data_IF_278778000164
#
_entry.id   IF_278778000164
#
_cell.length_a   1.000
_cell.length_b   1.000
_cell.length_c   1.000
_cell.angle_alpha   90.00
_cell.angle_beta   90.00
_cell.angle_gamma   90.00
#
_symmetry.space_group_name_H-M   'P 1'
#
loop_
_entity.id
_entity.type
_entity.pdbx_description
1 polymer ?
#
# COMPACT_ATOMS: atom_id res chain seq x y z
N UNK A 1 20.74 9.23 -20.24
CA UNK A 1 18.87 8.91 -21.01
C UNK A 1 18.25 7.70 -19.60
N UNK A 2 17.13 8.70 -19.36
CA UNK A 2 16.52 7.83 -17.97
C UNK A 2 15.99 6.66 -18.92
N UNK A 3 16.28 5.63 -18.81
CA UNK A 3 15.58 4.34 -19.18
C UNK A 3 14.50 4.18 -18.89
N UNK A 4 13.18 3.99 -19.52
CA UNK A 4 11.55 3.75 -19.14
C UNK A 4 12.29 2.58 -17.81
N UNK A 5 11.54 3.13 -16.29
CA UNK A 5 11.58 2.46 -15.41
C UNK A 5 10.95 1.05 -15.53
N UNK A 6 9.96 0.73 -16.21
CA UNK A 6 9.01 -0.46 -16.87
C UNK A 6 9.80 -2.10 -17.69
N UNK A 7 10.69 -1.11 -18.44
CA UNK A 7 11.47 -2.46 -19.15
C UNK A 7 12.52 -2.37 -18.10
N UNK A 8 12.39 -4.44 -17.74
CA UNK A 8 13.77 -5.00 -17.24
C UNK A 8 15.11 -4.98 -18.07
N UNK A 9 15.93 -5.03 -17.19
CA UNK A 9 17.11 -4.76 -18.03
C UNK A 9 18.02 -5.98 -17.41
N UNK A 10 18.58 -7.20 -17.97
CA UNK A 10 19.45 -8.26 -17.57
C UNK A 10 21.21 -8.14 -18.55
N UNK A 11 21.83 -7.78 -17.58
CA UNK A 11 22.98 -7.33 -17.53
C UNK A 11 23.98 -8.36 -17.90
N UNK A 12 24.71 -8.81 -18.97
CA UNK A 12 25.39 -9.59 -19.35
C UNK A 12 27.02 -9.56 -19.35
N UNK A 13 27.72 -10.17 -19.22
CA UNK A 13 29.50 -10.05 -18.81
C UNK A 13 30.19 -10.80 -19.36
N UNK A 14 31.40 -10.98 -20.17
CA UNK A 14 32.04 -12.11 -20.16
C UNK A 14 33.34 -11.92 -18.43
N UNK A 15 33.52 -11.09 -17.57
CA UNK A 15 33.85 -10.91 -16.33
C UNK A 15 33.39 -10.79 -15.33
N UNK A 16 32.62 -11.65 -14.60
CA UNK A 16 31.50 -11.28 -13.88
C UNK A 16 32.37 -12.18 -12.40
N UNK A 17 32.61 -10.46 -11.83
CA UNK A 17 32.91 -10.76 -10.45
C UNK A 17 31.24 -10.61 -9.65
N UNK A 18 31.32 -11.33 -8.44
CA UNK A 18 30.02 -11.58 -7.73
C UNK A 18 29.79 -9.79 -7.04
N UNK A 19 30.68 -9.12 -6.84
CA UNK A 19 30.29 -7.53 -6.92
C UNK A 19 30.15 -7.04 -7.69
N UNK A 20 30.35 -7.52 -9.48
CA UNK A 20 29.93 -6.38 -10.25
C UNK A 20 28.22 -6.93 -10.25
N UNK A 21 28.26 -8.21 -10.22
CA UNK A 21 26.68 -8.78 -10.36
C UNK A 21 25.74 -8.09 -9.21
N UNK A 22 25.95 -7.86 -8.06
CA UNK A 22 25.60 -6.92 -7.10
C UNK A 22 25.30 -6.25 -6.75
N UNK A 23 26.40 -5.40 -7.77
CA UNK A 23 26.30 -3.84 -8.12
C UNK A 23 25.26 -2.93 -8.82
N UNK A 24 25.23 -4.35 -10.11
CA UNK A 24 23.89 -4.44 -11.18
C UNK A 24 22.52 -4.13 -10.33
N UNK A 25 22.82 -5.18 -9.57
CA UNK A 25 21.18 -5.00 -9.53
C UNK A 25 21.12 -3.80 -8.09
N UNK A 26 21.80 -3.84 -7.55
CA UNK A 26 21.63 -1.96 -6.70
C UNK A 26 21.22 -0.64 -7.53
N UNK A 27 22.03 -1.08 -8.69
CA UNK A 27 21.53 -0.29 -9.91
C UNK A 27 20.12 -0.23 -10.49
N UNK A 28 19.28 -1.50 -10.03
CA UNK A 28 18.43 -1.44 -10.82
C UNK A 28 18.14 -2.48 -12.00
N UNK A 29 19.30 -3.50 -12.44
CA UNK A 29 18.81 -4.24 -13.03
C UNK A 29 18.12 -5.05 -12.85
N UNK A 30 17.48 -6.36 -13.42
CA UNK A 30 16.84 -6.83 -13.00
C UNK A 30 17.16 -8.35 -12.67
N UNK A 31 18.59 -8.54 -13.23
CA UNK A 31 19.25 -9.79 -13.03
C UNK A 31 20.75 -9.61 -13.78
N UNK A 32 21.34 -10.51 -13.59
CA UNK A 32 23.14 -10.48 -14.35
C UNK A 32 23.31 -11.91 -14.81
N UNK A 33 24.01 -11.62 -15.92
CA UNK A 33 24.32 -13.21 -16.36
C UNK A 33 25.77 -13.19 -16.82
N UNK A 34 26.49 -14.03 -16.60
CA UNK A 34 27.80 -14.02 -16.63
C UNK A 34 28.10 -15.11 -18.18
N UNK A 35 29.06 -14.31 -18.99
CA UNK A 35 29.52 -16.02 -19.59
C UNK A 35 30.81 -16.61 -19.71
N UNK A 36 30.53 -17.73 -19.96
CA UNK A 36 29.64 -18.45 -20.84
C UNK A 36 27.97 -18.95 -20.28
N UNK A 37 27.29 -18.91 -20.53
CA UNK A 37 25.55 -19.41 -20.19
C UNK A 37 25.16 -20.21 -21.45
N UNK A 38 24.27 -20.94 -20.71
CA UNK A 38 23.12 -22.05 -21.58
C UNK A 38 22.11 -21.00 -22.18
N UNK A 39 21.96 -21.09 -23.29
CA UNK A 39 20.74 -20.52 -23.70
C UNK A 39 19.09 -20.50 -22.95
N UNK A 40 18.82 -21.85 -22.57
CA UNK A 40 17.83 -22.20 -21.39
C UNK A 40 17.88 -21.01 -20.43
N UNK A 41 18.96 -20.44 -19.97
CA UNK A 41 19.18 -20.00 -18.50
C UNK A 41 18.42 -18.32 -18.91
N UNK A 42 19.26 -18.19 -20.44
CA UNK A 42 19.08 -16.64 -20.79
C UNK A 42 17.17 -16.57 -21.05
N UNK A 43 16.60 -18.03 -21.63
CA UNK A 43 14.90 -17.65 -21.83
C UNK A 43 14.07 -17.35 -20.69
N UNK A 44 14.66 -18.43 -19.72
CA UNK A 44 14.47 -18.43 -18.18
C UNK A 44 13.52 -17.44 -17.56
N UNK A 45 15.48 -16.68 -17.57
CA UNK A 45 15.67 -15.21 -16.55
C UNK A 45 14.17 -14.10 -17.76
N UNK A 46 15.02 -14.24 -18.89
CA UNK A 46 14.06 -12.88 -19.92
C UNK A 46 12.10 -13.39 -19.57
N UNK A 47 12.14 -14.77 -19.68
CA UNK A 47 10.32 -14.87 -19.31
C UNK A 47 9.98 -14.58 -18.15
N UNK A 48 10.83 -14.73 -16.96
CA UNK A 48 10.67 -14.13 -15.37
C UNK A 48 10.36 -12.58 -15.52
N UNK A 49 11.69 -11.90 -16.16
CA UNK A 49 11.58 -10.47 -16.19
C UNK A 49 10.13 -10.05 -17.14
N UNK A 50 10.20 -10.85 -17.90
CA UNK A 50 8.59 -9.85 -18.56
C UNK A 50 7.67 -10.08 -17.65
N UNK A 51 7.23 -11.40 -16.95
CA UNK A 51 6.15 -11.54 -16.09
C UNK A 51 5.73 -10.55 -14.78
N UNK A 52 7.12 -10.46 -14.33
CA UNK A 52 7.13 -9.93 -13.32
C UNK A 52 7.07 -8.24 -13.69
N UNK A 53 7.70 -7.93 -15.26
CA UNK A 53 7.11 -6.33 -15.21
C UNK A 53 5.60 -6.16 -15.69
N UNK A 54 4.95 -6.87 -16.65
CA UNK A 54 3.65 -7.11 -16.47
C UNK A 54 2.48 -7.19 -15.22
N UNK A 55 2.82 -8.24 -14.44
CA UNK A 55 2.38 -7.80 -12.99
C UNK A 55 2.61 -6.49 -12.08
N UNK A 56 3.74 -6.15 -12.12
CA UNK A 56 4.08 -5.05 -11.52
C UNK A 56 2.88 -3.72 -12.38
N UNK A 57 3.06 -3.97 -13.72
CA UNK A 57 1.95 -2.64 -14.53
C UNK A 57 0.80 -3.09 -14.10
N UNK A 58 0.19 -4.39 -14.28
CA UNK A 58 -1.17 -4.45 -14.15
C UNK A 58 -1.52 -3.87 -12.62
N UNK A 59 -0.50 -4.00 -11.49
CA UNK A 59 -0.93 -3.69 -10.00
C UNK A 59 -0.80 -2.21 -9.81
N UNK A 60 -0.13 -1.45 -10.53
CA UNK A 60 0.08 -0.43 -10.96
C UNK A 60 -1.17 0.44 -11.03
N UNK A 61 -1.57 -0.06 -12.77
CA UNK A 61 -2.55 0.15 -13.21
C UNK A 61 -4.29 0.15 -12.10
N UNK A 62 -4.62 -0.94 -11.41
CA UNK A 62 -5.48 -1.61 -10.58
C UNK A 62 -5.16 -0.88 -9.88
N UNK A 63 -3.66 -0.74 -8.93
CA UNK A 63 -4.16 0.84 -7.69
C UNK A 63 -4.49 2.08 -7.99
N UNK A 64 -4.34 2.30 -9.45
CA UNK A 64 -4.90 3.42 -9.90
C UNK A 64 -6.65 3.61 -10.02
N UNK A 65 -6.89 2.44 -10.25
CA UNK A 65 -8.67 2.64 -10.80
C UNK A 65 -9.02 2.03 -9.40
N UNK A 66 -8.79 2.13 -8.39
CA UNK A 66 -9.53 1.20 -7.13
C UNK A 66 -9.17 2.73 -6.39
N UNK A 67 -7.80 3.50 -5.86
CA UNK A 67 -7.45 4.01 -5.35
C UNK A 67 -6.85 5.33 -6.02
N UNK A 68 -7.96 6.52 -7.04
CA UNK A 68 -7.22 7.23 -7.70
C UNK A 68 -7.00 8.27 -6.80
N UNK A 69 -5.83 8.76 -7.38
CA UNK A 69 -5.19 10.17 -6.47
C UNK A 69 -6.00 11.82 -7.06
N UNK A 70 -6.71 11.88 -6.09
CA UNK A 70 -7.90 12.78 -6.20
C UNK A 70 -7.43 14.04 -5.06
N UNK A 71 -6.72 15.31 -5.99
CA UNK A 71 -6.17 16.65 -5.05
C UNK A 71 -7.43 16.70 -3.98
N UNK A 72 -6.90 17.57 -2.89
CA UNK A 72 -7.98 18.29 -2.21
C UNK A 72 -7.73 20.32 -3.02
N UNK A 73 -9.04 20.07 -3.16
CA UNK A 73 -9.50 21.52 -4.31
C UNK A 73 -9.73 22.33 -3.23
N UNK A 74 -9.26 23.71 -3.58
CA UNK A 74 -9.73 25.21 -2.14
C UNK A 74 -8.57 25.97 -2.32
N UNK A 75 -9.13 27.15 -2.07
CA UNK A 75 -8.15 28.33 -1.74
C UNK A 75 -8.62 28.85 -0.64
N UNK A 76 -9.49 28.29 0.35
CA UNK A 76 -9.64 28.95 1.56
C UNK A 76 -8.84 28.52 2.68
N UNK A 77 -8.96 29.74 3.76
CA UNK A 77 -7.89 29.38 4.79
C UNK A 77 -7.96 28.13 5.34
N UNK A 78 -9.02 27.37 5.61
CA UNK A 78 -9.53 26.31 5.85
C UNK A 78 -8.41 25.36 5.07
N UNK A 79 -9.05 25.19 4.04
CA UNK A 79 -8.31 24.06 3.27
C UNK A 79 -6.62 24.01 3.32
N UNK A 80 -5.79 25.10 2.95
CA UNK A 80 -4.88 25.85 3.56
C UNK A 80 -4.40 25.29 5.32
N UNK A 81 -4.94 25.19 5.99
CA UNK A 81 -4.60 24.79 7.09
C UNK A 81 -4.46 23.13 7.39
N UNK A 82 -5.99 22.34 6.77
CA UNK A 82 -6.29 21.34 6.53
C UNK A 82 -5.00 20.34 5.57
N UNK A 83 -4.40 20.86 4.63
CA UNK A 83 -3.04 20.50 3.41
C UNK A 83 -2.10 20.47 4.39
N UNK A 84 -1.96 21.34 4.89
CA UNK A 84 -0.57 21.23 6.38
C UNK A 84 -0.70 20.39 7.28
N UNK A 85 -1.73 19.91 7.96
CA UNK A 85 -2.27 19.29 8.72
C UNK A 85 -1.61 17.60 8.48
N UNK A 86 -2.54 17.22 7.16
CA UNK A 86 -2.21 15.94 6.52
C UNK A 86 -0.67 15.69 6.50
N UNK A 87 -0.14 17.09 5.54
CA UNK A 87 1.40 16.86 5.15
C UNK A 87 2.22 16.73 6.93
N UNK A 88 1.56 16.90 7.97
CA UNK A 88 2.40 16.77 9.03
C UNK A 88 2.23 15.23 9.44
N UNK A 89 0.78 14.60 9.57
CA UNK A 89 0.44 13.28 10.04
C UNK A 89 0.39 12.51 8.87
N UNK A 90 1.04 12.62 7.67
CA UNK A 90 1.52 11.71 7.26
C UNK A 90 2.97 11.11 7.39
N UNK A 91 3.42 11.79 7.70
CA UNK A 91 5.10 11.75 8.20
C UNK A 91 4.77 10.64 9.79
N UNK A 92 4.02 10.81 10.23
CA UNK A 92 4.22 10.01 11.79
C UNK A 92 3.25 8.61 11.85
N UNK A 93 3.63 7.88 12.16
CA UNK A 93 2.83 6.68 12.82
C UNK A 93 1.96 7.62 13.82
N UNK A 94 0.36 7.87 13.79
CA UNK A 94 -0.19 8.16 15.07
C UNK A 94 -1.57 7.51 14.01
N UNK A 95 -2.41 7.55 15.68
CA UNK A 95 -4.13 7.28 15.25
C UNK A 95 -4.43 8.64 14.91
N UNK A 96 -5.05 8.69 14.28
CA UNK A 96 -6.22 10.12 13.78
C UNK A 96 -7.07 9.75 13.82
N UNK A 97 -8.26 10.45 14.62
CA UNK A 97 -9.46 10.82 14.25
C UNK A 97 -9.88 11.84 13.17
N UNK A 98 -10.63 11.66 12.25
CA UNK A 98 -11.38 12.48 11.19
C UNK A 98 -13.08 12.58 11.70
N UNK A 99 -13.29 14.08 12.08
CA UNK A 99 -14.60 14.32 12.36
C UNK A 99 -15.13 15.23 11.84
N UNK A 100 -16.27 15.23 11.64
CA UNK A 100 -17.30 16.24 10.73
C UNK A 100 -18.89 15.59 10.16
N UNK A 101 -19.36 17.12 9.76
CA UNK A 101 -20.53 16.39 9.44
C UNK A 101 -20.66 15.96 7.90
N UNK A 102 -22.00 15.29 7.84
CA UNK A 102 -22.18 14.17 6.68
C UNK A 102 -21.41 14.94 5.15
N UNK A 103 -20.80 14.50 4.40
CA UNK A 103 -20.93 15.22 3.17
C UNK A 103 -19.16 16.41 3.18
N UNK A 104 -18.68 16.02 4.17
CA UNK A 104 -17.98 17.29 4.63
C UNK A 104 -16.71 16.33 3.61
N UNK A 105 -16.01 15.58 2.91
CA UNK A 105 -14.89 14.87 2.60
C UNK A 105 -14.21 14.18 3.42
N UNK A 106 -14.65 13.58 4.45
CA UNK A 106 -14.00 12.67 5.80
C UNK A 106 -13.73 11.66 5.22
N UNK A 107 -13.66 11.16 4.10
CA UNK A 107 -12.87 9.95 2.96
C UNK A 107 -12.10 10.23 2.34
N UNK A 108 -12.28 11.58 1.67
CA UNK A 108 -11.35 12.02 0.81
C UNK A 108 -10.18 12.25 1.67
N UNK A 109 -10.14 12.87 3.07
CA UNK A 109 -8.92 13.22 3.70
C UNK A 109 -7.83 12.10 4.09
N UNK A 110 -8.92 11.11 4.58
CA UNK A 110 -7.98 9.84 4.79
C UNK A 110 -7.56 8.99 3.89
N UNK A 111 -7.93 9.56 2.72
CA UNK A 111 -7.20 8.59 1.70
C UNK A 111 -6.08 9.45 0.71
N UNK A 112 -6.08 10.86 1.17
CA UNK A 112 -5.18 11.95 0.57
C UNK A 112 -4.08 11.79 1.64
N UNK A 113 -4.41 11.18 3.39
CA UNK A 113 -3.41 11.33 4.16
C UNK A 113 -2.62 9.59 3.81
N UNK A 114 -3.33 8.78 3.53
CA UNK A 114 -2.58 7.59 2.94
C UNK A 114 -1.67 7.35 1.96
N UNK A 115 -1.97 8.32 1.35
CA UNK A 115 -1.51 8.62 -0.63
C UNK A 115 -0.37 9.21 0.36
N UNK A 116 -0.07 9.83 1.39
CA UNK A 116 1.12 11.22 1.36
C UNK A 116 1.99 10.05 2.49
N UNK A 117 1.29 9.04 2.97
CA UNK A 117 2.23 8.46 4.46
C UNK A 117 2.92 7.89 3.19
N UNK A 118 4.40 6.59 4.20
CA UNK A 118 5.25 5.68 3.76
C UNK A 118 4.21 4.46 3.18
N UNK A 119 3.16 3.95 3.62
CA UNK A 119 2.52 3.36 2.98
C UNK A 119 1.97 3.64 1.54
N UNK A 120 1.78 4.53 1.04
CA UNK A 120 1.11 4.58 0.04
C UNK A 120 1.31 3.96 -1.42
N UNK A 121 2.58 2.98 -1.07
CA UNK A 121 3.22 1.74 -2.10
C UNK A 121 2.05 0.46 -2.01
N UNK A 122 1.11 0.26 -1.26
CA UNK A 122 -0.17 -0.56 -0.79
C UNK A 122 -1.80 0.26 -1.14
N UNK A 123 -2.72 -0.86 -1.07
CA UNK A 123 -3.76 -0.46 -1.08
C UNK A 123 -4.25 -0.24 0.38
N UNK A 124 -4.82 0.81 1.07
CA UNK A 124 -5.32 0.87 2.24
C UNK A 124 -6.40 -0.04 2.81
N UNK A 125 -6.38 -0.54 4.23
CA UNK A 125 -7.56 -1.38 4.08
C UNK A 125 -8.60 -1.22 4.68
N UNK A 126 -9.84 -0.57 4.02
CA UNK A 126 -11.06 -0.08 4.71
C UNK A 126 -11.88 -0.81 5.09
N UNK A 127 -12.62 -0.45 6.40
CA UNK A 127 -13.73 -0.97 6.71
C UNK A 127 -14.91 0.08 6.95
N UNK A 128 -15.77 -0.50 6.80
CA UNK A 128 -17.37 0.58 6.88
C UNK A 128 -18.08 -0.22 7.69
N UNK A 129 -18.45 0.56 9.20
CA UNK A 129 -19.32 -0.41 10.27
C UNK A 129 -20.48 -0.18 9.77
N UNK A 130 -21.18 0.48 8.96
CA UNK A 130 -22.45 0.65 8.85
C UNK A 130 -22.53 0.06 7.87
N UNK A 131 -22.02 -1.04 7.19
CA UNK A 131 -22.52 -1.85 6.53
C UNK A 131 -22.06 -3.58 6.54
N UNK A 132 -21.60 -3.64 8.32
CA UNK A 132 -20.88 -4.38 8.44
C UNK A 132 -22.38 -5.35 9.75
N UNK A 133 -22.88 -6.12 9.31
CA UNK A 133 -23.62 -7.23 10.47
C UNK A 133 -22.94 -7.46 11.65
N UNK A 134 -23.63 -7.34 13.30
CA UNK A 134 -23.08 -7.84 14.05
C UNK A 134 -22.38 -9.22 13.97
N UNK A 135 -22.39 -9.81 13.34
CA UNK A 135 -22.05 -10.80 13.17
C UNK A 135 -20.37 -11.13 12.31
N UNK A 136 -20.41 -10.15 11.40
CA UNK A 136 -19.44 -9.78 10.75
C UNK A 136 -18.05 -8.95 11.15
N UNK A 137 -18.62 -7.83 12.42
CA UNK A 137 -18.30 -7.55 13.21
C UNK A 137 -17.40 -8.07 14.12
N UNK A 138 -18.12 -9.20 14.66
CA UNK A 138 -17.60 -10.17 15.92
C UNK A 138 -16.53 -11.00 14.86
N UNK A 139 -16.71 -11.44 13.87
CA UNK A 139 -15.53 -12.22 12.99
C UNK A 139 -14.65 -11.46 12.53
N UNK A 140 -14.78 -10.07 12.43
CA UNK A 140 -13.02 -9.14 12.09
C UNK A 140 -12.31 -8.66 13.59
N UNK A 141 -12.78 -8.75 14.52
CA UNK A 141 -12.33 -7.77 15.94
C UNK A 141 -11.93 -9.19 16.94
N UNK A 142 -12.63 -10.11 16.81
CA UNK A 142 -12.68 -11.47 17.76
C UNK A 142 -11.88 -12.61 17.03
N UNK A 143 -11.62 -12.90 15.86
CA UNK A 143 -10.92 -13.86 15.61
C UNK A 143 -9.42 -13.97 16.05
N UNK A 144 -9.41 -14.57 17.10
CA UNK A 144 -8.32 -14.57 17.73
C UNK A 144 -7.95 -16.29 17.74
N UNK A 145 -8.72 -16.80 17.18
CA UNK A 145 -9.01 -18.66 17.48
C UNK A 145 -8.83 -19.16 16.14
N UNK A 146 -8.72 -18.57 15.04
CA UNK A 146 -8.84 -19.47 13.36
C UNK A 146 -7.69 -18.55 12.78
N UNK A 147 -6.73 -19.10 12.54
CA UNK A 147 -5.34 -18.72 12.04
C UNK A 147 -4.38 -17.45 12.15
N UNK A 148 -3.91 -16.97 12.68
CA UNK A 148 -2.94 -15.73 12.96
C UNK A 148 -2.85 -15.06 11.77
N UNK A 149 -2.64 -15.20 10.76
CA UNK A 149 -2.88 -15.07 9.32
C UNK A 149 -3.74 -13.96 8.91
N UNK A 150 -4.87 -14.60 9.28
CA UNK A 150 -6.29 -14.08 8.84
C UNK A 150 -6.53 -12.80 9.53
N UNK A 151 -6.66 -12.37 10.95
CA UNK A 151 -6.69 -11.14 11.65
C UNK A 151 -6.63 -9.97 10.92
N UNK A 152 -7.85 -9.04 10.90
CA UNK A 152 -7.71 -7.41 9.69
C UNK A 152 -6.58 -6.82 10.67
N UNK A 153 -5.99 -6.77 12.06
CA UNK A 153 -5.05 -6.07 12.29
C UNK A 153 -3.57 -6.65 12.06
N UNK A 154 -3.51 -7.85 11.87
CA UNK A 154 -2.10 -8.68 11.31
C UNK A 154 -1.67 -7.97 9.74
N UNK A 155 -2.91 -8.08 9.11
CA UNK A 155 -3.26 -8.06 7.52
C UNK A 155 -2.66 -5.92 7.87
N UNK A 156 -3.30 -5.46 8.63
CA UNK A 156 -2.98 -4.26 8.61
C UNK A 156 -1.06 -3.83 9.04
N UNK A 157 -0.95 -4.49 9.47
CA UNK A 157 1.08 -4.13 9.87
C UNK A 157 1.61 -3.92 8.62
N UNK A 158 2.55 -3.04 8.98
CA UNK A 158 2.83 -2.07 8.03
C UNK A 158 2.24 -1.37 6.68
N UNK A 159 0.62 -1.17 7.01
CA UNK A 159 -0.35 -0.53 6.55
C UNK A 159 -1.16 0.83 6.91
N UNK A 160 -2.53 1.29 5.79
CA UNK A 160 -2.79 2.28 6.71
C UNK A 160 -4.24 1.37 6.53
N UNK A 161 -4.82 1.42 7.82
CA UNK A 161 -6.23 1.07 8.10
C UNK A 161 -7.23 2.33 8.28
N UNK A 162 -7.95 2.05 7.64
CA UNK A 162 -9.18 3.22 7.28
C UNK A 162 -10.54 2.82 7.76
N UNK A 163 -10.97 3.07 9.12
CA UNK A 163 -11.92 3.16 10.18
C UNK A 163 -13.09 4.11 9.40
N UNK A 164 -14.27 3.40 8.70
CA UNK A 164 -15.54 4.34 8.48
C UNK A 164 -16.40 4.33 9.58
N UNK A 165 -16.99 5.45 10.00
CA UNK A 165 -18.27 5.28 10.39
C UNK A 165 -18.22 4.41 11.90
N UNK A 166 -17.29 4.99 12.33
CA UNK A 166 -16.64 4.13 13.93
C UNK A 166 -17.93 4.23 14.73
N UNK A 167 -18.74 5.45 14.86
CA UNK A 167 -20.06 5.63 15.50
C UNK A 167 -21.03 4.55 15.67
N UNK A 168 -21.17 3.78 14.37
CA UNK A 168 -22.08 2.60 13.97
C UNK A 168 -21.35 1.05 14.53
N UNK A 169 -20.10 1.49 15.68
CA UNK A 169 -19.74 0.11 16.04
C UNK A 169 -20.30 -0.07 17.57
N UNK A 170 -20.72 -1.55 17.66
CA UNK A 170 -21.75 -1.74 18.69
C UNK A 170 -21.32 -1.94 20.11
N UNK A 171 -21.65 -1.55 21.06
CA UNK A 171 -21.14 -0.99 22.09
C UNK A 171 -20.56 -1.85 23.20
N UNK A 172 -21.17 -3.24 22.89
CA UNK A 172 -20.57 -4.38 23.37
C UNK A 172 -18.85 -4.88 22.33
N UNK A 173 -18.60 -4.28 21.33
CA UNK A 173 -17.52 -4.29 20.88
C UNK A 173 -16.43 -3.36 20.84
N UNK A 174 -17.12 -2.09 21.51
CA UNK A 174 -16.18 -1.14 21.76
C UNK A 174 -15.19 -0.93 22.65
N UNK A 175 -15.75 -2.40 23.90
CA UNK A 175 -14.23 -2.18 24.79
C UNK A 175 -13.44 -3.29 24.24
N UNK A 176 -13.28 -4.28 23.19
CA UNK A 176 -12.75 -5.01 22.62
C UNK A 176 -11.67 -4.22 21.24
N UNK A 177 -12.09 -3.43 20.99
CA UNK A 177 -11.58 -2.75 19.85
C UNK A 177 -10.71 -1.89 20.71
N UNK A 178 -10.92 -0.79 22.08
CA UNK A 178 -9.86 0.07 22.67
C UNK A 178 -8.46 -1.26 22.70
N UNK A 179 -8.79 -2.15 23.00
CA UNK A 179 -7.42 -2.95 23.23
C UNK A 179 -6.60 -3.12 21.82
N UNK A 180 -7.31 -2.70 20.77
CA UNK A 180 -6.53 -2.86 19.44
C UNK A 180 -5.84 -1.58 19.06
N UNK A 181 -6.40 -0.41 19.51
CA UNK A 181 -5.87 0.87 19.08
C UNK A 181 -5.25 0.87 20.24
#
# INVERSE_FOLDING_TARGET
KLLDTKVPVIIISGHGTVDLAVKSIKNGAYDFLEKPFNSDKLIILSKRAIENSILSSENLNLKSILFPQIPLIGNSQFISQITKKIQNFSKINSRLLISGDFGTGKKLISKIIHQSSKFNNKLPITIDFKNLSNQNVETLLIDRLSDLNDNLFVRSNNNTLILENIDHLPLNFQKNFLFFI
#
